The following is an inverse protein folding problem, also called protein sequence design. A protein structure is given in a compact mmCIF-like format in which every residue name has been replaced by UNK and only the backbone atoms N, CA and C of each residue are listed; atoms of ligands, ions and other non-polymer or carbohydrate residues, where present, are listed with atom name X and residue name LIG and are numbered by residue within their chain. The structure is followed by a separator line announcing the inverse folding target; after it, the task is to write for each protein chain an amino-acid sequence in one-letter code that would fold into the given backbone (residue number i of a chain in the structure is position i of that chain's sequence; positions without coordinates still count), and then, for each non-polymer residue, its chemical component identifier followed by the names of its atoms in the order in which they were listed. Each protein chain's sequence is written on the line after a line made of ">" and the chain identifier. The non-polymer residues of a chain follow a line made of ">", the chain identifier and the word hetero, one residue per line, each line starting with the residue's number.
data_IF_918319052752
#
_entry.id   IF_918319052752
#
_cell.length_a   1.000
_cell.length_b   1.000
_cell.length_c   1.000
_cell.angle_alpha   90.00
_cell.angle_beta   90.00
_cell.angle_gamma   90.00
#
_symmetry.space_group_name_H-M   'P 1'
#
loop_
_entity.id
_entity.type
_entity.pdbx_description
1 polymer ?
#
# COMPACT_ATOMS: atom_id res chain seq x y z
N UNK A 1 8.38 -2.79 -0.36
CA UNK A 1 9.70 -3.67 -0.76
C UNK A 1 9.00 -3.14 -2.43
N UNK A 2 8.24 -3.70 -3.46
CA UNK A 2 8.46 -3.63 -4.64
C UNK A 2 8.52 -2.79 -5.46
N UNK A 3 7.75 -1.30 -4.78
CA UNK A 3 7.83 -0.17 -5.18
C UNK A 3 9.01 0.93 -5.59
N UNK A 4 10.24 0.42 -4.42
CA UNK A 4 11.20 0.84 -4.10
C UNK A 4 12.42 1.06 -4.96
N UNK A 5 12.07 1.18 -6.36
CA UNK A 5 12.84 0.60 -7.26
C UNK A 5 12.70 2.34 -8.14
N UNK A 6 13.86 2.57 -9.42
CA UNK A 6 13.98 3.75 -10.13
C UNK A 6 14.51 3.36 -11.14
N UNK A 7 13.88 3.33 -11.97
CA UNK A 7 14.03 3.80 -13.71
C UNK A 7 15.17 5.00 -13.77
N UNK A 8 15.20 5.67 -13.78
CA UNK A 8 15.40 6.92 -14.22
C UNK A 8 17.22 7.38 -12.61
N UNK A 9 16.64 7.21 -11.86
CA UNK A 9 17.66 6.83 -11.04
C UNK A 9 18.67 5.61 -10.73
N UNK A 10 18.31 4.90 -11.89
CA UNK A 10 19.42 3.58 -11.34
C UNK A 10 19.51 2.42 -10.52
N UNK A 11 20.44 1.81 -10.61
CA UNK A 11 20.09 0.68 -9.69
C UNK A 11 20.63 0.85 -8.27
N UNK A 12 21.13 1.56 -7.84
CA UNK A 12 21.82 2.31 -6.39
C UNK A 12 20.71 3.27 -5.69
N UNK A 13 19.18 3.32 -6.51
CA UNK A 13 18.06 3.70 -5.62
C UNK A 13 17.48 2.88 -5.04
N UNK A 14 17.46 1.76 -5.52
CA UNK A 14 16.80 0.52 -4.85
C UNK A 14 16.07 -0.22 -5.40
N UNK A 15 16.22 -2.31 -5.57
CA UNK A 15 16.39 -3.17 -5.90
C UNK A 15 14.58 -3.75 -6.19
N UNK A 16 14.27 -3.06 -6.17
CA UNK A 16 12.47 -3.25 -6.14
C UNK A 16 11.94 -4.33 -5.13
N UNK A 17 11.62 -5.44 -6.14
CA UNK A 17 10.93 -6.64 -5.29
C UNK A 17 11.70 -7.44 -4.63
N UNK A 18 13.17 -7.12 -3.87
CA UNK A 18 14.50 -7.64 -3.55
C UNK A 18 14.19 -8.01 -1.85
N UNK A 19 13.52 -7.73 -1.24
CA UNK A 19 13.59 -7.62 0.38
C UNK A 19 14.16 -6.81 1.17
N UNK A 20 14.21 -6.31 0.80
CA UNK A 20 15.34 -5.08 1.08
C UNK A 20 14.57 -4.21 2.96
N UNK A 21 13.10 -4.54 2.67
CA UNK A 21 12.63 -4.25 4.30
C UNK A 21 13.19 -4.80 5.59
N UNK A 22 13.20 -6.69 4.75
CA UNK A 22 13.43 -7.14 5.96
C UNK A 22 15.02 -7.40 6.17
N UNK A 23 15.57 -7.34 4.85
CA UNK A 23 17.43 -7.05 5.02
C UNK A 23 17.80 -6.05 5.46
N UNK A 24 17.42 -4.64 5.78
CA UNK A 24 17.78 -3.29 6.59
C UNK A 24 16.25 -2.92 7.21
N UNK A 25 15.97 -3.86 8.04
CA UNK A 25 14.83 -3.16 9.05
C UNK A 25 14.93 -1.91 9.74
N UNK A 26 16.38 -1.27 10.28
CA UNK A 26 16.11 0.15 10.47
C UNK A 26 16.47 1.22 9.37
N UNK A 27 16.43 0.81 8.59
CA UNK A 27 16.44 2.04 7.10
C UNK A 27 14.95 2.35 6.69
N UNK A 28 14.40 1.63 5.73
CA UNK A 28 13.36 2.10 5.30
C UNK A 28 12.55 2.21 5.92
N UNK A 29 11.71 1.08 7.04
CA UNK A 29 10.76 1.50 7.81
C UNK A 29 10.65 2.85 8.37
N UNK A 30 12.27 3.15 8.61
CA UNK A 30 12.25 4.36 9.19
C UNK A 30 11.52 5.77 8.36
N UNK A 31 11.35 5.43 7.31
CA UNK A 31 10.91 6.73 6.32
C UNK A 31 9.87 7.30 6.56
N UNK A 32 9.31 8.36 6.27
CA UNK A 32 7.70 8.65 7.16
C UNK A 32 7.08 8.30 6.09
N UNK A 33 6.89 8.12 4.64
CA UNK A 33 6.17 7.21 4.06
C UNK A 33 5.75 5.91 4.06
N UNK A 34 7.20 5.43 5.17
CA UNK A 34 6.61 3.87 5.31
C UNK A 34 6.17 3.60 6.75
N UNK A 35 5.76 4.70 7.15
CA UNK A 35 5.11 4.52 8.88
C UNK A 35 4.15 3.47 8.80
N UNK A 36 4.31 2.29 10.15
CA UNK A 36 3.45 1.21 10.24
C UNK A 36 4.08 0.16 9.72
N UNK A 37 4.60 0.02 8.50
CA UNK A 37 5.05 -0.77 7.94
C UNK A 37 6.33 -2.03 9.00
N UNK A 38 7.00 -1.40 9.67
CA UNK A 38 7.62 -2.29 10.91
C UNK A 38 6.87 -3.42 11.45
N UNK A 39 5.51 -3.00 11.65
CA UNK A 39 4.64 -4.60 12.47
C UNK A 39 4.84 -5.35 11.39
N UNK A 40 4.44 -5.43 9.94
CA UNK A 40 4.64 -6.65 9.01
C UNK A 40 5.99 -6.80 8.74
N UNK A 41 7.12 -6.20 8.61
CA UNK A 41 8.60 -6.32 8.44
C UNK A 41 8.98 -7.34 10.02
N UNK A 42 8.38 -7.10 11.56
CA UNK A 42 8.48 -7.60 12.59
C UNK A 42 8.13 -8.81 12.55
N UNK A 43 7.06 -9.31 11.97
CA UNK A 43 5.84 -10.46 11.58
C UNK A 43 6.84 -11.12 11.13
N UNK A 44 7.08 -11.21 9.28
CA UNK A 44 8.18 -11.71 8.41
C UNK A 44 9.50 -12.33 8.82
N UNK A 45 10.39 -11.59 9.75
CA UNK A 45 12.09 -11.56 10.10
C UNK A 45 12.00 -13.22 10.70
N UNK A 46 10.96 -13.59 11.30
CA UNK A 46 10.93 -14.58 12.35
C UNK A 46 10.74 -16.30 11.30
N UNK A 47 10.42 -15.49 10.16
CA UNK A 47 10.01 -16.81 8.92
C UNK A 47 11.16 -16.78 8.06
N UNK A 48 11.70 -15.89 8.19
CA UNK A 48 12.82 -15.84 7.21
C UNK A 48 14.00 -16.48 7.95
N UNK A 49 14.05 -16.48 8.89
CA UNK A 49 15.29 -16.82 9.93
C UNK A 49 14.44 -18.31 10.02
N UNK A 50 13.22 -18.97 10.26
CA UNK A 50 12.90 -20.21 9.80
C UNK A 50 13.38 -20.59 8.72
N UNK A 51 13.20 -20.27 7.83
CA UNK A 51 13.15 -20.89 6.44
C UNK A 51 14.17 -20.14 5.43
N UNK A 52 15.45 -21.07 5.81
CA UNK A 52 16.96 -20.04 5.12
C UNK A 52 17.10 -20.26 3.63
N UNK A 53 16.70 -21.33 3.22
CA UNK A 53 16.37 -21.39 1.91
C UNK A 53 15.49 -20.81 0.76
N UNK A 54 14.92 -20.15 1.41
CA UNK A 54 13.88 -18.58 1.06
C UNK A 54 14.40 -17.48 1.21
N UNK A 55 14.80 -16.48 -0.20
CA UNK A 55 15.15 -15.49 0.27
C UNK A 55 14.17 -14.17 0.33
N UNK A 56 14.51 -13.08 1.31
CA UNK A 56 13.55 -11.71 1.85
C UNK A 56 12.72 -11.43 0.42
N UNK A 57 13.19 -11.42 -0.38
CA UNK A 57 12.32 -11.22 -1.76
C UNK A 57 10.98 -12.31 -1.61
N UNK A 58 11.30 -13.33 -1.67
CA UNK A 58 10.56 -14.22 -2.09
C UNK A 58 9.77 -14.49 -0.91
N UNK A 59 10.31 -14.41 0.93
CA UNK A 59 9.53 -14.12 0.99
C UNK A 59 8.08 -13.17 1.61
N UNK A 60 8.55 -12.18 1.21
CA UNK A 60 7.58 -11.08 1.42
C UNK A 60 6.44 -11.06 0.19
N UNK A 61 6.79 -11.59 -1.58
CA UNK A 61 5.83 -11.80 -2.38
C UNK A 61 4.93 -12.83 -2.25
N UNK A 62 5.40 -14.03 -1.57
CA UNK A 62 4.77 -15.38 -1.41
C UNK A 62 4.18 -15.19 -0.15
N UNK A 63 4.08 -14.34 0.73
CA UNK A 63 3.60 -13.74 1.84
C UNK A 63 2.23 -12.95 2.20
N UNK A 64 2.18 -12.25 0.95
CA UNK A 64 0.96 -11.43 0.28
C UNK A 64 0.46 -12.15 -0.77
N UNK A 65 0.82 -13.02 -1.40
CA UNK A 65 -0.01 -14.21 -2.76
C UNK A 65 -0.79 -14.81 -1.54
N UNK A 66 -0.21 -15.44 -0.31
CA UNK A 66 -1.15 -16.32 0.77
C UNK A 66 -2.10 -15.95 1.71
N UNK A 67 -1.65 -14.29 2.02
CA UNK A 67 -2.44 -12.87 2.48
C UNK A 67 -3.92 -12.86 1.72
N UNK A 68 -3.55 -12.33 0.82
CA UNK A 68 -4.52 -12.47 -0.69
C UNK A 68 -5.51 -13.80 -0.66
N UNK A 69 -4.95 -14.95 -0.71
CA UNK A 69 -6.02 -15.86 -0.80
C UNK A 69 -6.76 -16.53 0.12
N UNK A 70 -6.53 -15.47 1.31
CA UNK A 70 -7.71 -15.29 2.65
C UNK A 70 -9.14 -14.33 2.34
N UNK A 71 -8.96 -13.77 1.38
CA UNK A 71 -9.94 -12.56 1.21
C UNK A 71 -10.54 -12.75 -0.24
N UNK A 72 -11.95 -12.84 0.16
CA UNK A 72 -13.07 -13.70 -0.54
C UNK A 72 -13.16 -12.86 -1.70
N UNK A 73 -13.47 -13.38 -3.07
CA UNK A 73 -13.02 -12.67 -4.59
C UNK A 73 -11.90 -12.15 -4.75
N UNK A 74 -10.63 -12.33 -4.31
CA UNK A 74 -8.85 -12.02 -4.55
C UNK A 74 -8.83 -13.38 -5.31
N UNK A 75 -7.87 -12.81 -6.65
CA UNK A 75 -6.97 -13.70 -7.48
C UNK A 75 -6.21 -14.77 -6.72
N UNK A 76 -5.55 -16.11 -7.29
CA UNK A 76 -4.70 -16.60 -7.26
C UNK A 76 -3.85 -15.60 -7.83
N UNK A 77 -2.90 -15.32 -7.23
CA UNK A 77 -1.67 -14.04 -8.08
C UNK A 77 -0.79 -15.47 -8.37
N UNK A 78 0.11 -15.49 -9.23
CA UNK A 78 1.10 -15.90 -10.03
C UNK A 78 2.02 -15.97 -8.68
N UNK A 79 3.26 -16.72 -8.52
CA UNK A 79 4.42 -16.36 -7.54
C UNK A 79 5.45 -17.48 -8.53
N UNK A 80 6.44 -16.23 -9.11
CA UNK A 80 7.68 -17.42 -9.76
C UNK A 80 8.72 -16.72 -8.27
N UNK A 81 9.24 -17.64 -7.70
CA UNK A 81 10.49 -17.63 -7.03
C UNK A 81 11.93 -17.37 -7.13
N UNK A 82 13.07 -17.30 -7.12
CA UNK A 82 14.64 -17.24 -7.15
C UNK A 82 14.59 -16.04 -6.98
N UNK A 83 14.34 -15.35 -5.89
CA UNK A 83 14.86 -13.56 -6.13
C UNK A 83 16.54 -14.07 -4.91
N UNK A 84 17.41 -13.36 -5.84
CA UNK A 84 18.72 -13.69 -4.78
C UNK A 84 18.88 -12.58 -3.27
N UNK A 85 19.24 -13.11 -2.33
CA UNK A 85 18.98 -13.32 -1.01
C UNK A 85 20.21 -11.92 -0.43
N UNK A 86 20.22 -11.31 -1.92
CA UNK A 86 21.13 -9.85 -1.54
C UNK A 86 20.93 -8.67 -1.76
N UNK A 87 21.15 -7.80 -1.35
CA UNK A 87 20.58 -6.14 -1.95
C UNK A 87 21.15 -5.19 -1.41
N UNK A 88 20.52 -3.86 -1.22
CA UNK A 88 20.87 -2.40 -1.03
C UNK A 88 19.76 -2.21 -0.22
N UNK A 89 19.48 -1.10 0.71
CA UNK A 89 18.33 -0.68 1.28
C UNK A 89 17.82 0.69 0.11
N UNK A 90 16.49 0.62 -0.13
CA UNK A 90 16.21 1.64 -1.40
C UNK A 90 16.71 2.78 -0.73
N UNK A 91 16.26 4.27 -0.92
CA UNK A 91 16.80 5.51 -0.77
C UNK A 91 15.38 5.75 -0.40
N UNK A 92 14.96 7.12 0.04
CA UNK A 92 13.48 7.41 0.54
C UNK A 92 13.10 8.34 -0.53
N UNK A 93 11.81 8.74 -0.41
CA UNK A 93 11.16 9.18 -1.71
C UNK A 93 10.19 8.33 -2.98
N UNK A 94 10.70 6.95 -2.40
CA UNK A 94 10.42 5.97 -3.76
C UNK A 94 8.98 6.33 -3.73
N UNK A 95 8.47 5.87 -2.62
CA UNK A 95 7.04 5.39 -2.18
C UNK A 95 6.01 6.40 -2.29
N UNK A 96 5.09 5.97 -3.15
CA UNK A 96 3.82 7.21 -3.29
C UNK A 96 3.02 7.23 -1.83
N UNK A 97 2.40 8.96 -1.37
CA UNK A 97 2.14 9.01 -0.29
C UNK A 97 0.47 9.60 -0.78
N UNK A 98 -0.66 9.80 0.29
CA UNK A 98 -1.95 9.65 0.16
C UNK A 98 -2.00 11.37 -0.43
N UNK A 99 -1.08 12.37 -0.16
CA UNK A 99 -1.16 13.57 -0.04
C UNK A 99 -0.61 14.27 -1.58
N UNK A 100 0.03 13.09 -2.42
CA UNK A 100 0.73 12.93 -3.72
C UNK A 100 -0.21 13.41 -4.77
N UNK A 101 0.08 14.46 -5.90
CA UNK A 101 -0.83 14.44 -7.32
C UNK A 101 -0.96 13.48 -7.65
N UNK A 102 -1.95 13.19 -9.06
CA UNK A 102 -2.33 12.29 -9.86
C UNK A 102 -0.65 12.24 -10.87
N UNK A 103 -0.43 13.45 -11.32
CA UNK A 103 0.81 13.56 -11.70
C UNK A 103 1.95 12.48 -11.31
N UNK A 104 2.23 13.10 -10.21
CA UNK A 104 2.87 12.33 -9.39
C UNK A 104 3.23 10.82 -9.01
N UNK A 105 1.99 10.51 -8.69
CA UNK A 105 1.54 8.87 -8.82
C UNK A 105 1.54 8.21 -9.90
N UNK A 106 0.96 8.50 -10.93
CA UNK A 106 1.51 8.25 -12.08
C UNK A 106 3.02 7.93 -12.91
N UNK A 107 3.52 9.14 -12.59
CA UNK A 107 4.87 9.01 -12.98
C UNK A 107 6.06 8.18 -12.13
N UNK A 108 5.54 8.13 -10.60
CA UNK A 108 6.06 7.43 -9.73
C UNK A 108 6.21 5.50 -10.42
N UNK A 109 4.88 5.52 -10.27
CA UNK A 109 4.71 4.01 -11.17
C UNK A 109 5.28 3.74 -12.40
N UNK A 110 5.23 4.84 -13.19
CA UNK A 110 5.84 4.84 -15.26
C UNK A 110 7.72 4.52 -14.99
N UNK A 111 8.10 5.23 -13.69
CA UNK A 111 9.74 5.18 -13.67
C UNK A 111 9.87 3.80 -12.78
N UNK A 112 9.33 3.22 -11.54
CA UNK A 112 9.38 2.27 -10.90
C UNK A 112 9.18 1.03 -11.90
N UNK A 113 8.38 1.22 -13.14
CA UNK A 113 7.92 -0.68 -13.67
C UNK A 113 7.69 -0.48 -15.04
N UNK A 114 7.25 1.16 -15.40
CA UNK A 114 6.61 1.45 -16.41
C UNK A 114 4.92 1.01 -16.02
N UNK A 115 4.65 1.07 -15.01
CA UNK A 115 3.13 0.81 -15.06
C UNK A 115 1.88 2.33 -15.88
N UNK A 116 1.14 2.03 -16.78
CA UNK A 116 0.50 2.28 -17.12
C UNK A 116 -0.77 2.69 -16.11
N UNK A 117 -1.47 4.26 -16.65
CA UNK A 117 -2.97 4.27 -15.69
C UNK A 117 -3.97 3.28 -15.07
N UNK A 118 -3.90 2.22 -16.47
CA UNK A 118 -4.76 1.21 -15.83
C UNK A 118 -4.36 0.30 -14.95
N UNK A 119 -2.72 0.07 -14.94
CA UNK A 119 -2.39 -0.97 -13.98
C UNK A 119 -2.21 -0.34 -12.36
N UNK A 120 -2.05 1.28 -13.00
CA UNK A 120 -2.17 1.56 -11.21
C UNK A 120 -3.50 1.43 -10.44
N UNK A 121 -4.15 2.01 -10.68
CA UNK A 121 -5.70 1.73 -10.64
C UNK A 121 -6.10 0.33 -10.34
N UNK A 122 -5.78 -0.86 -10.80
CA UNK A 122 -5.61 -2.18 -10.99
C UNK A 122 -5.17 -2.36 -9.65
N UNK A 123 -3.87 -1.54 -9.47
CA UNK A 123 -3.23 -2.07 -8.35
C UNK A 123 -3.70 -1.55 -6.49
N UNK A 124 -4.83 -0.21 -6.84
CA UNK A 124 -5.40 -0.12 -5.77
C UNK A 124 -6.91 -0.85 -5.51
N UNK A 125 -7.36 -1.60 -6.54
CA UNK A 125 -8.18 -2.84 -5.78
C UNK A 125 -7.44 -3.46 -4.57
N UNK A 126 -6.31 -3.45 -3.88
CA UNK A 126 -5.94 -3.73 -3.00
C UNK A 126 -6.07 -2.52 -1.77
N UNK A 127 -7.01 -1.30 -1.96
CA UNK A 127 -7.55 -1.03 -1.28
C UNK A 127 -9.06 -1.00 -0.47
N UNK A 128 -9.50 -2.34 -1.45
CA UNK A 128 -10.70 -2.98 -1.32
C UNK A 128 -10.31 -3.76 0.59
N UNK A 129 -9.42 -4.04 0.94
CA UNK A 129 -8.86 -4.98 1.82
C UNK A 129 -7.53 -4.10 2.53
N UNK A 130 -7.94 -3.18 2.58
CA UNK A 130 -6.70 -2.22 3.47
C UNK A 130 -7.72 -1.00 4.57
N UNK A 131 -6.67 -0.95 5.41
CA UNK A 131 -7.33 -0.07 6.60
C UNK A 131 -6.09 0.73 7.15
N UNK A 132 -6.37 2.36 7.65
CA UNK A 132 -5.06 3.01 7.96
C UNK A 132 -5.13 3.18 9.78
N UNK A 133 -3.69 3.30 10.07
CA UNK A 133 -3.69 3.47 11.53
C UNK A 133 -2.97 4.24 11.57
N UNK A 134 -2.14 5.42 10.60
CA UNK A 134 -1.25 6.64 10.56
C UNK A 134 -1.76 8.10 10.08
N UNK A 135 -2.52 7.60 9.58
CA UNK A 135 -3.32 9.09 8.59
C UNK A 135 -3.51 10.00 9.81
N UNK A 136 -4.58 9.38 10.51
CA UNK A 136 -5.46 9.75 11.70
C UNK A 136 -4.28 9.25 13.33
N UNK A 137 -3.87 10.51 14.26
CA UNK A 137 -3.67 9.79 15.07
C UNK A 137 -4.09 9.52 15.91
N UNK A 138 -5.49 9.85 16.15
CA UNK A 138 -6.53 9.64 17.06
C UNK A 138 -7.14 8.06 16.74
N UNK A 139 -7.31 7.82 15.60
CA UNK A 139 -7.91 5.97 15.72
C UNK A 139 -7.49 5.66 14.97
N UNK A 140 -7.26 4.32 14.84
CA UNK A 140 -7.27 3.34 14.24
C UNK A 140 -7.99 2.43 13.70
N UNK A 141 -7.54 1.20 12.16
CA UNK A 141 -8.18 0.57 11.86
C UNK A 141 -9.38 1.60 10.98
N UNK A 142 -8.87 2.42 10.24
CA UNK A 142 -9.89 3.16 9.77
C UNK A 142 -10.00 2.33 8.00
N UNK A 143 -10.98 1.97 7.54
CA UNK A 143 -11.42 1.34 6.68
C UNK A 143 -11.44 2.20 5.29
N UNK A 144 -11.07 1.50 4.35
CA UNK A 144 -10.98 2.57 3.15
C UNK A 144 -12.58 2.00 1.65
N UNK A 145 -13.23 1.05 2.35
CA UNK A 145 -14.28 0.69 1.78
C UNK A 145 -14.89 0.04 2.67
N UNK A 146 -16.31 0.05 3.08
CA UNK A 146 -17.38 -0.87 4.10
C UNK A 146 -16.96 -2.14 3.91
N UNK A 147 -16.03 -2.84 3.36
CA UNK A 147 -15.89 -4.26 3.66
C UNK A 147 -14.33 -4.85 3.70
N UNK A 148 -13.68 -4.40 4.68
CA UNK A 148 -12.11 -4.46 4.57
C UNK A 148 -11.72 -5.41 4.21
N UNK A 149 -12.38 -6.62 4.50
CA UNK A 149 -12.52 -8.32 4.61
C UNK A 149 -12.66 -8.87 3.77
N UNK A 150 -13.39 -8.23 2.18
CA UNK A 150 -13.76 -8.92 1.50
C UNK A 150 -12.80 -8.24 -0.22
N UNK A 151 -12.60 -8.79 -0.74
CA UNK A 151 -11.55 -8.30 -2.15
C UNK A 151 -12.94 -8.27 -2.98
N UNK A 152 -13.17 -6.90 -2.65
CA UNK A 152 -14.89 -6.75 -4.09
C UNK A 152 -14.56 -5.22 -4.70
N UNK A 153 -15.56 -5.27 -4.95
CA UNK A 153 -15.24 -3.73 -6.08
C UNK A 153 -16.03 -2.50 -5.37
N UNK A 154 -16.41 -2.44 -3.70
CA UNK A 154 -16.68 -1.47 -3.25
C UNK A 154 -16.03 -0.45 -3.01
N UNK A 155 -14.77 -0.35 -2.54
CA UNK A 155 -13.72 0.59 -2.88
C UNK A 155 -13.75 1.76 -4.03
N UNK A 156 -13.66 1.09 -5.33
CA UNK A 156 -14.37 1.85 -6.33
C UNK A 156 -15.65 2.85 -6.44
N UNK A 157 -16.32 2.19 -5.94
CA UNK A 157 -17.94 2.69 -5.79
C UNK A 157 -18.07 3.78 -4.63
N UNK A 158 -17.64 3.46 -3.41
CA UNK A 158 -17.29 4.37 -2.56
C UNK A 158 -16.84 5.40 -2.32
N UNK A 159 -15.42 5.30 -3.18
CA UNK A 159 -14.90 6.67 -3.51
C UNK A 159 -15.23 7.41 -4.24
N UNK A 160 -16.51 7.30 -5.00
CA UNK A 160 -16.90 7.85 -6.13
C UNK A 160 -18.18 8.66 -4.98
N UNK A 161 -18.59 8.40 -4.01
CA UNK A 161 -19.79 8.99 -3.14
C UNK A 161 -19.21 10.40 -2.86
N UNK A 162 -20.17 11.10 -2.20
CA UNK A 162 -20.24 12.34 -1.71
C UNK A 162 -19.71 12.34 -0.45
N UNK A 163 -18.73 13.25 -0.10
CA UNK A 163 -17.73 12.71 1.43
C UNK A 163 -18.87 13.63 2.16
N UNK A 164 -19.30 13.42 3.43
CA UNK A 164 -20.48 13.83 4.40
C UNK A 164 -19.60 14.52 5.99
N UNK A 165 -18.30 13.57 6.10
CA UNK A 165 -17.43 13.97 7.54
C UNK A 165 -16.20 13.52 7.39
N UNK A 166 -15.90 12.78 8.33
CA UNK A 166 -14.64 12.45 8.55
C UNK A 166 -14.61 11.54 9.69
N UNK A 167 -13.74 10.59 10.03
CA UNK A 167 -14.36 9.51 11.25
C UNK A 167 -13.44 9.71 11.73
N UNK A 168 -12.60 10.10 11.73
CA UNK A 168 -11.74 11.11 13.53
C UNK A 168 -11.64 12.46 13.26
N UNK A 169 -10.31 13.20 12.50
CA UNK A 169 -10.07 15.06 12.73
C UNK A 169 -10.30 15.10 11.50
N UNK A 170 -10.43 16.73 11.20
CA UNK A 170 -10.58 17.09 9.92
C UNK A 170 -9.49 17.63 9.14
N UNK A 171 -8.14 17.59 9.88
CA UNK A 171 -6.96 18.03 9.43
C UNK A 171 -6.07 17.47 9.21
N UNK A 172 -6.11 15.91 9.04
CA UNK A 172 -5.01 15.03 8.52
C UNK A 172 -4.39 15.05 6.79
N UNK A 173 -3.00 15.27 7.04
CA UNK A 173 -2.45 15.40 5.55
C UNK A 173 -3.01 13.96 4.31
N UNK A 174 -2.96 14.52 3.49
CA UNK A 174 -3.58 12.86 2.64
C UNK A 174 -5.10 12.22 2.97
N UNK A 175 -5.77 12.92 3.46
CA UNK A 175 -7.18 12.50 3.94
C UNK A 175 -8.26 13.69 3.58
N UNK A 176 -9.55 13.15 2.69
CA UNK A 176 -10.32 14.02 2.08
C UNK A 176 -11.92 12.87 3.07
N UNK A 177 -13.05 14.64 2.66
CA UNK A 177 -14.09 13.96 3.45
C UNK A 177 -14.70 12.69 2.99
N UNK A 178 -15.00 11.59 3.59
CA UNK A 178 -15.52 10.49 3.44
C UNK A 178 -16.91 10.11 3.54
N UNK A 179 -17.68 8.95 3.03
CA UNK A 179 -19.23 9.57 2.91
C UNK A 179 -19.59 8.66 3.74
N UNK A 180 -18.64 7.53 4.02
CA UNK A 180 -19.49 6.85 5.71
C UNK A 180 -18.02 6.61 6.83
N UNK A 181 -18.24 8.05 7.31
CA UNK A 181 -17.05 8.41 8.79
C UNK A 181 -17.58 7.94 9.98
N UNK A 182 -18.78 7.40 9.99
CA UNK A 182 -19.63 7.06 11.49
C UNK A 182 -19.09 5.92 11.81
N UNK A 183 -18.09 6.21 12.79
CA UNK A 183 -17.81 5.19 13.69
C UNK A 183 -18.04 4.79 15.35
N UNK A 184 -18.22 3.59 16.13
CA UNK A 184 -18.26 3.43 17.41
C UNK A 184 -17.48 2.19 17.95
N UNK A 185 -17.11 2.78 19.36
CA UNK A 185 -15.97 1.49 20.03
C UNK A 185 -14.59 1.70 19.30
N UNK A 186 -14.98 -0.09 18.46
CA UNK A 186 -13.42 -0.19 17.70
C UNK A 186 -13.95 -0.23 16.23
N UNK A 187 -15.21 -0.19 16.06
CA UNK A 187 -15.81 0.03 14.58
C UNK A 187 -15.35 1.39 13.90
N UNK A 188 -14.33 1.60 13.75
CA UNK A 188 -13.41 2.95 12.75
C UNK A 188 -14.97 3.05 11.54
N UNK A 189 -14.85 4.17 11.38
CA UNK A 189 -15.53 5.01 10.04
C UNK A 189 -14.62 4.54 9.10
N UNK A 190 -15.09 4.59 7.83
CA UNK A 190 -14.70 4.84 7.07
C UNK A 190 -13.92 6.04 6.54
N UNK A 191 -12.76 5.74 6.59
CA UNK A 191 -11.52 6.74 5.52
C UNK A 191 -11.15 6.76 4.34
N UNK A 192 -10.98 8.14 3.93
CA UNK A 192 -10.93 8.53 2.36
C UNK A 192 -9.58 9.09 1.96
N UNK A 193 -8.55 8.72 1.33
CA UNK A 193 -7.27 9.08 0.64
C UNK A 193 -7.39 10.13 0.00
N UNK A 194 -6.97 11.08 0.05
CA UNK A 194 -6.85 12.30 -0.93
C UNK A 194 -6.64 11.32 -2.86
N UNK A 195 -5.37 10.98 -2.75
CA UNK A 195 -5.15 10.11 -3.92
C UNK A 195 -6.00 9.27 -4.45
N UNK A 196 -6.99 8.60 -3.74
CA UNK A 196 -7.60 8.01 -4.24
C UNK A 196 -8.54 8.62 -4.87
N UNK A 197 -9.13 9.46 -4.41
CA UNK A 197 -10.01 10.18 -4.00
C UNK A 197 -10.00 11.26 -6.01
N UNK A 198 -9.02 11.46 -6.27
CA UNK A 198 -8.19 12.19 -7.15
C UNK A 198 -8.08 11.69 -8.03
N UNK A 199 -7.50 9.86 -8.34
CA UNK A 199 -8.09 8.98 -9.21
C UNK A 199 -9.28 9.04 -9.57
N UNK A 200 -9.89 9.02 -8.72
CA UNK A 200 -11.24 8.36 -8.86
C UNK A 200 -11.82 9.65 -10.01
N UNK A 201 -11.30 11.05 -10.34
CA UNK A 201 -12.01 11.74 -11.02
C UNK A 201 -11.14 12.41 -12.30
N UNK A 202 -10.11 11.95 -11.92
CA UNK A 202 -8.63 12.56 -13.65
C UNK A 202 -9.21 11.90 -14.43
N UNK A 203 -9.36 12.41 -15.77
CA UNK A 203 -9.49 12.37 -17.01
C UNK A 203 -8.61 10.98 -17.27
N UNK A 204 -7.82 10.94 -16.57
CA UNK A 204 -6.90 9.70 -17.24
C UNK A 204 -7.19 8.20 -16.46
N UNK A 205 -7.51 8.53 -15.46
CA UNK A 205 -7.94 7.18 -14.15
C UNK A 205 -9.81 6.82 -13.93
N UNK A 206 -10.30 8.00 -14.57
CA UNK A 206 -12.19 7.81 -13.68
C UNK A 206 -12.66 7.35 -14.95
#
# INVERSE_FOLDING_TARGET
>A
DAISISRSKGPAAGGGADGSMLLFPTVEPNFSANAGIDDSVNNLIPFMAKHPTISAGDIVQFAGAVALSNCPGAPRLEFLAGRPNHTIPAIDGLIPVPEDTVDSILNRFDDAGGFSPFEVISLLASHSVARADKVDPTIDAAPFDSTPFTFDTQIFLEVLLKGVGFPGLTNNTGEVSSPLPKGSGNDTGEMRLQSDFALARDSRTA
#
